data_IF_931962039425
#
_entry.id   IF_931962039425
#
_cell.length_a   1.000
_cell.length_b   1.000
_cell.length_c   1.000
_cell.angle_alpha   90.00
_cell.angle_beta   90.00
_cell.angle_gamma   90.00
#
_symmetry.space_group_name_H-M   'P 1'
#
loop_
_entity.id
_entity.type
_entity.pdbx_description
1 polymer ?
#
# COMPACT_ATOMS: atom_id res chain seq x y z
N UNK A 1 -65.18 -4.22 -29.50
CA UNK A 1 -64.96 -3.85 -30.62
C UNK A 1 -64.02 -3.49 -31.39
N UNK A 2 -63.12 -4.76 -31.82
CA UNK A 2 -62.55 -4.59 -33.08
C UNK A 2 -61.53 -5.11 -32.71
N UNK A 3 -61.36 -6.57 -33.04
CA UNK A 3 -60.22 -7.87 -33.47
C UNK A 3 -59.59 -6.98 -34.74
N UNK A 4 -58.22 -7.65 -34.86
CA UNK A 4 -57.49 -7.81 -36.43
C UNK A 4 -56.47 -8.99 -35.75
N UNK A 5 -56.51 -10.10 -36.69
CA UNK A 5 -55.95 -11.08 -36.47
C UNK A 5 -54.82 -11.24 -37.65
N UNK A 6 -54.02 -12.10 -37.40
CA UNK A 6 -53.09 -12.71 -37.76
C UNK A 6 -52.75 -13.41 -39.58
N UNK A 7 -51.95 -12.89 -39.51
CA UNK A 7 -51.85 -14.10 -40.95
C UNK A 7 -50.21 -14.18 -40.97
N UNK A 8 -49.97 -15.27 -41.43
CA UNK A 8 -48.53 -15.75 -41.23
C UNK A 8 -48.44 -16.13 -43.02
N UNK A 9 -46.99 -15.61 -43.35
CA UNK A 9 -46.91 -15.96 -44.99
C UNK A 9 -45.15 -16.08 -44.83
N UNK A 10 -44.66 -17.64 -44.62
CA UNK A 10 -43.55 -17.96 -44.99
C UNK A 10 -43.27 -18.38 -46.75
N UNK A 11 -42.44 -18.15 -47.70
CA UNK A 11 -42.02 -18.44 -48.80
C UNK A 11 -40.97 -18.02 -48.59
N UNK A 12 -40.14 -19.65 -49.07
CA UNK A 12 -38.72 -19.38 -49.28
C UNK A 12 -37.92 -19.24 -50.60
N UNK A 13 -37.21 -18.71 -50.96
CA UNK A 13 -36.12 -18.00 -52.25
C UNK A 13 -35.03 -18.86 -52.32
N UNK A 14 -35.47 -19.87 -53.10
CA UNK A 14 -33.75 -20.17 -53.62
C UNK A 14 -33.34 -19.75 -54.97
N UNK A 15 -32.11 -19.36 -55.16
CA UNK A 15 -31.25 -19.04 -56.23
C UNK A 15 -29.99 -19.73 -56.28
N UNK A 16 -30.01 -20.70 -57.02
CA UNK A 16 -28.83 -21.20 -56.97
C UNK A 16 -28.20 -20.94 -58.61
N UNK A 17 -26.83 -20.82 -58.59
CA UNK A 17 -25.58 -20.34 -60.00
C UNK A 17 -24.74 -20.40 -59.52
N UNK A 18 -23.31 -21.16 -60.15
CA UNK A 18 -21.92 -20.82 -59.86
C UNK A 18 -21.84 -19.70 -60.70
N UNK A 19 -20.82 -18.82 -59.77
CA UNK A 19 -19.76 -17.82 -60.66
C UNK A 19 -18.62 -18.23 -59.73
N UNK A 20 -16.95 -18.72 -60.89
CA UNK A 20 -16.11 -18.83 -60.83
C UNK A 20 -15.66 -17.48 -60.77
N UNK A 21 -14.73 -17.21 -59.84
CA UNK A 21 -13.64 -15.93 -59.63
C UNK A 21 -12.63 -16.66 -59.41
N UNK A 22 -11.60 -17.10 -59.89
CA UNK A 22 -10.31 -17.58 -59.45
C UNK A 22 -10.06 -16.22 -59.24
N UNK A 23 -9.28 -15.46 -58.43
CA UNK A 23 -8.18 -14.19 -57.71
C UNK A 23 -7.11 -14.69 -57.26
N UNK A 24 -6.08 -14.46 -57.90
CA UNK A 24 -4.89 -14.97 -57.08
C UNK A 24 -5.10 -14.73 -55.59
N UNK A 25 -4.44 -16.26 -55.11
CA UNK A 25 -4.21 -15.66 -52.99
C UNK A 25 -2.85 -16.01 -52.93
N UNK A 26 -1.80 -15.31 -53.78
CA UNK A 26 -0.73 -15.02 -53.15
C UNK A 26 0.01 -13.75 -53.03
N UNK A 27 -1.09 -12.97 -52.91
CA UNK A 27 -0.38 -11.50 -52.55
C UNK A 27 -0.55 -10.57 -51.23
N UNK A 28 -1.74 -11.58 -51.03
CA UNK A 28 -2.31 -11.00 -48.99
C UNK A 28 -2.17 -11.85 -47.93
N UNK A 29 -1.30 -13.01 -48.48
CA UNK A 29 -1.04 -13.58 -47.70
C UNK A 29 0.36 -12.95 -46.95
N UNK A 30 1.27 -12.61 -47.47
CA UNK A 30 2.60 -11.93 -47.27
C UNK A 30 2.24 -10.13 -46.39
N UNK A 31 1.77 -9.86 -46.75
CA UNK A 31 1.28 -8.70 -46.49
C UNK A 31 0.10 -8.93 -44.75
N UNK A 32 -0.40 -9.62 -44.68
CA UNK A 32 -1.19 -10.04 -43.16
C UNK A 32 -0.28 -10.44 -42.67
N UNK A 33 1.01 -11.57 -42.89
CA UNK A 33 1.51 -11.98 -41.73
C UNK A 33 2.45 -10.87 -41.40
N UNK A 34 3.25 -9.31 -41.87
CA UNK A 34 3.91 -8.84 -41.60
C UNK A 34 2.96 -7.89 -40.41
N UNK A 35 1.62 -7.39 -40.71
CA UNK A 35 0.90 -6.97 -39.48
C UNK A 35 1.07 -7.25 -38.16
N UNK A 36 1.06 -8.77 -38.35
CA UNK A 36 0.95 -9.83 -37.14
C UNK A 36 2.04 -9.84 -36.64
N UNK A 37 3.10 -9.24 -36.86
CA UNK A 37 4.57 -9.80 -36.48
C UNK A 37 5.05 -8.19 -35.72
N UNK A 38 4.36 -7.30 -35.53
CA UNK A 38 5.38 -6.34 -34.73
C UNK A 38 5.74 -6.57 -33.18
N UNK A 39 6.55 -6.22 -33.10
CA UNK A 39 7.12 -6.85 -31.84
C UNK A 39 6.58 -7.38 -30.73
N UNK A 40 5.66 -8.50 -29.88
CA UNK A 40 5.38 -8.98 -28.44
C UNK A 40 6.66 -8.77 -27.82
N UNK A 41 7.94 -8.36 -28.20
CA UNK A 41 9.20 -8.47 -27.33
C UNK A 41 9.12 -7.15 -27.15
N UNK A 42 9.06 -6.07 -27.82
CA UNK A 42 9.27 -4.75 -27.27
C UNK A 42 8.21 -4.26 -26.59
N UNK A 43 7.04 -4.56 -26.72
CA UNK A 43 5.87 -4.07 -25.53
C UNK A 43 6.20 -4.88 -24.21
N UNK A 44 6.73 -5.75 -24.13
CA UNK A 44 7.06 -7.00 -22.70
C UNK A 44 8.16 -6.07 -22.36
N UNK A 45 9.29 -5.75 -22.77
CA UNK A 45 10.68 -4.72 -21.82
C UNK A 45 9.95 -3.28 -22.13
N UNK A 46 9.54 -2.70 -22.76
CA UNK A 46 8.38 -1.18 -21.81
C UNK A 46 8.16 -1.89 -20.86
N UNK A 47 7.32 -2.43 -20.65
CA UNK A 47 6.14 -2.43 -19.69
C UNK A 47 7.15 -2.96 -18.28
N UNK A 48 7.67 -3.88 -18.26
CA UNK A 48 9.13 -4.50 -17.33
C UNK A 48 9.80 -3.07 -16.60
N UNK A 49 10.37 -2.48 -17.34
CA UNK A 49 10.95 -1.11 -17.61
C UNK A 49 10.37 -0.05 -16.44
N UNK A 50 8.67 0.00 -17.33
CA UNK A 50 7.73 1.06 -16.43
C UNK A 50 8.23 0.51 -14.78
N UNK A 51 7.41 -0.88 -14.63
CA UNK A 51 7.49 -1.47 -13.54
C UNK A 51 8.66 -1.06 -12.69
N UNK A 52 9.65 -1.44 -13.35
CA UNK A 52 10.36 -1.70 -12.30
C UNK A 52 10.78 -0.31 -11.78
N UNK A 53 10.86 1.39 -12.78
CA UNK A 53 11.17 2.59 -12.42
C UNK A 53 9.89 3.14 -11.56
N UNK A 54 8.53 2.38 -11.79
CA UNK A 54 7.50 2.63 -10.67
C UNK A 54 7.88 2.10 -9.50
N UNK A 55 8.26 1.00 -9.41
CA UNK A 55 8.29 -0.01 -8.32
C UNK A 55 9.87 0.73 -7.53
N UNK A 56 10.83 1.05 -7.86
CA UNK A 56 12.15 2.04 -7.60
C UNK A 56 11.50 3.27 -6.81
N UNK A 57 10.39 4.13 -7.47
CA UNK A 57 10.03 5.16 -6.99
C UNK A 57 8.94 4.94 -5.48
N UNK A 58 8.43 3.54 -5.85
CA UNK A 58 7.50 3.32 -4.40
C UNK A 58 8.68 3.10 -3.31
N UNK A 59 9.78 2.20 -3.68
CA UNK A 59 10.51 2.13 -2.74
C UNK A 59 11.25 3.15 -2.06
N UNK A 60 11.72 3.92 -2.57
CA UNK A 60 11.98 5.57 -2.03
C UNK A 60 11.15 6.11 -1.22
N UNK A 61 10.01 6.20 -1.29
CA UNK A 61 8.60 6.68 -0.56
C UNK A 61 8.67 5.89 0.35
N UNK A 62 8.63 4.68 1.05
CA UNK A 62 8.71 4.32 2.40
C UNK A 62 10.22 4.30 2.75
N UNK A 63 11.20 4.23 1.99
CA UNK A 63 12.50 4.83 2.66
C UNK A 63 12.41 5.44 3.77
N UNK A 64 11.99 7.20 2.46
CA UNK A 64 11.31 7.90 3.34
C UNK A 64 10.74 8.24 4.33
N UNK A 65 10.20 7.43 4.21
CA UNK A 65 8.90 7.47 5.53
C UNK A 65 9.14 6.96 6.72
N UNK A 66 10.64 6.08 7.08
CA UNK A 66 10.68 5.35 8.24
C UNK A 66 12.11 6.42 8.64
N UNK A 67 12.71 7.29 7.49
CA UNK A 67 13.87 7.94 7.75
C UNK A 67 14.14 8.71 9.40
N UNK A 68 12.30 9.25 9.67
CA UNK A 68 12.63 10.56 10.16
C UNK A 68 12.36 9.60 12.15
N UNK A 69 11.56 8.53 11.73
CA UNK A 69 11.81 7.68 13.16
C UNK A 69 12.43 7.02 13.66
N UNK A 70 13.30 6.72 12.79
CA UNK A 70 14.98 5.65 13.06
C UNK A 70 15.80 7.12 13.33
N UNK A 71 15.83 7.99 13.13
CA UNK A 71 16.61 9.33 13.57
C UNK A 71 15.81 9.81 14.98
N UNK A 72 15.05 9.32 15.61
CA UNK A 72 14.26 10.13 17.20
C UNK A 72 15.35 10.03 18.36
N UNK A 73 15.77 9.30 18.62
CA UNK A 73 17.23 9.45 19.54
C UNK A 73 17.79 10.85 19.15
N UNK A 74 18.60 10.82 18.06
CA UNK A 74 19.39 12.09 17.51
C UNK A 74 18.73 13.37 17.70
N UNK A 75 17.30 13.28 17.16
CA UNK A 75 16.46 14.76 17.11
C UNK A 75 16.54 15.18 18.00
N UNK A 76 15.68 14.10 19.26
CA UNK A 76 15.41 14.19 20.30
C UNK A 76 16.72 14.99 21.52
N UNK A 77 17.53 14.25 21.21
CA UNK A 77 18.94 14.78 21.54
C UNK A 77 19.17 16.56 21.10
N UNK A 78 19.46 16.67 20.29
CA UNK A 78 19.69 17.36 18.63
C UNK A 78 18.73 18.94 19.10
N UNK A 79 17.38 18.38 19.26
CA UNK A 79 16.31 19.93 19.46
C UNK A 79 16.06 20.20 20.60
N UNK A 80 16.36 18.93 21.68
CA UNK A 80 15.93 19.34 23.31
C UNK A 80 14.12 19.47 23.94
N UNK A 81 13.78 18.23 22.47
CA UNK A 81 12.22 18.25 22.48
C UNK A 81 12.20 16.71 22.90
N UNK A 82 10.53 16.40 23.34
CA UNK A 82 10.32 15.43 23.86
C UNK A 82 9.62 14.39 22.48
N UNK A 83 9.28 13.45 22.96
CA UNK A 83 8.75 12.58 21.89
C UNK A 83 7.36 12.43 21.10
N UNK A 84 6.32 13.50 22.28
CA UNK A 84 5.08 13.89 21.40
C UNK A 84 5.45 15.48 20.49
N UNK A 85 6.32 15.72 20.72
CA UNK A 85 7.02 16.72 19.27
C UNK A 85 7.07 16.43 17.95
N UNK A 86 8.06 15.29 18.71
CA UNK A 86 8.95 14.55 17.35
C UNK A 86 6.94 13.76 16.86
N UNK A 87 6.39 13.22 17.58
CA UNK A 87 5.24 12.68 17.17
C UNK A 87 4.43 13.12 16.50
N UNK A 88 4.30 14.43 16.95
CA UNK A 88 3.39 16.01 16.14
C UNK A 88 3.90 16.46 15.06
N UNK A 89 4.96 16.11 14.09
CA UNK A 89 6.13 15.87 12.86
C UNK A 89 5.66 15.01 11.94
N UNK A 90 5.32 13.24 12.67
CA UNK A 90 4.47 12.51 11.93
C UNK A 90 3.08 12.83 11.55
N UNK A 91 2.55 12.93 12.70
CA UNK A 91 1.10 13.48 12.62
C UNK A 91 0.63 14.65 11.67
N UNK A 92 1.91 15.79 11.63
CA UNK A 92 1.36 16.84 10.72
C UNK A 92 1.89 16.20 9.36
N UNK A 93 2.64 15.49 8.93
CA UNK A 93 2.70 14.47 7.77
C UNK A 93 1.83 13.75 7.12
N UNK A 94 1.28 12.61 8.25
CA UNK A 94 -0.10 12.28 8.16
C UNK A 94 -0.68 12.65 7.33
N UNK A 95 -1.30 13.90 8.06
CA UNK A 95 -2.53 14.97 8.03
C UNK A 95 -1.97 15.52 6.65
N UNK A 96 -0.92 16.37 6.05
CA UNK A 96 -0.42 16.86 4.91
C UNK A 96 -1.04 15.84 3.72
N UNK A 97 -0.22 14.66 3.98
CA UNK A 97 -0.29 13.56 2.97
C UNK A 97 -1.76 13.00 2.61
N UNK A 98 -2.53 12.81 3.68
CA UNK A 98 -4.15 12.24 3.46
C UNK A 98 -4.96 13.47 2.68
N UNK A 99 -4.78 14.98 2.95
CA UNK A 99 -5.26 15.90 2.77
C UNK A 99 -5.22 16.11 1.07
N UNK A 100 -4.33 16.51 1.24
CA UNK A 100 -3.09 16.61 -0.56
C UNK A 100 -3.46 15.46 -1.63
N UNK A 101 -3.56 13.97 -1.22
CA UNK A 101 -3.40 12.70 -2.23
C UNK A 101 -4.73 12.75 -3.41
N UNK A 102 -5.90 13.51 -2.67
CA UNK A 102 -6.78 13.45 -3.93
C UNK A 102 -6.38 14.58 -4.89
N UNK A 103 -6.00 15.91 -4.53
CA UNK A 103 -5.42 16.73 -5.29
C UNK A 103 -4.62 16.48 -5.94
N UNK A 104 -3.58 15.91 -5.36
CA UNK A 104 -2.48 15.50 -6.35
C UNK A 104 -2.95 14.36 -7.18
N UNK A 105 -3.88 13.83 -6.78
CA UNK A 105 -4.33 12.62 -8.04
C UNK A 105 -5.03 13.10 -9.18
N UNK A 106 -5.71 14.35 -9.34
CA UNK A 106 -6.04 15.58 -9.88
C UNK A 106 -5.19 16.43 -10.70
N UNK A 107 -4.09 16.52 -10.04
CA UNK A 107 -3.08 17.17 -10.49
C UNK A 107 -2.17 16.05 -11.39
N UNK A 108 -2.06 15.07 -11.22
CA UNK A 108 -1.55 14.00 -12.39
C UNK A 108 -2.25 13.48 -13.17
N UNK A 109 -3.51 13.76 -13.28
CA UNK A 109 -4.34 13.87 -14.56
C UNK A 109 -4.23 14.82 -15.61
N UNK A 110 -3.86 16.12 -15.11
CA UNK A 110 -3.90 17.50 -15.73
C UNK A 110 -2.23 18.03 -16.07
N UNK A 111 -1.42 17.61 -15.50
CA UNK A 111 0.08 17.44 -16.22
C UNK A 111 1.34 16.60 -15.93
N UNK A 112 0.27 15.16 -16.15
CA UNK A 112 1.45 14.21 -16.17
C UNK A 112 1.32 13.29 -14.98
N UNK A 113 1.16 12.11 -15.07
CA UNK A 113 1.59 11.48 -13.50
C UNK A 113 3.31 11.29 -13.25
N UNK A 114 3.56 11.07 -14.62
CA UNK A 114 5.20 11.35 -14.86
C UNK A 114 5.92 12.47 -13.79
N UNK A 115 5.43 13.60 -14.55
CA UNK A 115 6.09 14.82 -13.84
C UNK A 115 6.12 15.12 -12.29
N UNK A 116 4.63 14.57 -11.98
CA UNK A 116 4.12 14.43 -10.86
C UNK A 116 5.08 13.85 -9.68
N UNK A 117 5.27 12.44 -10.18
CA UNK A 117 6.38 11.61 -9.27
C UNK A 117 7.79 11.78 -9.42
N UNK A 118 8.02 12.76 -10.21
CA UNK A 118 9.45 13.02 -10.30
C UNK A 118 9.53 14.05 -9.30
N UNK A 119 8.70 15.06 -9.55
CA UNK A 119 8.60 16.62 -8.28
C UNK A 119 8.28 15.92 -7.12
N UNK A 120 7.45 14.29 -6.78
CA UNK A 120 7.36 13.85 -5.15
C UNK A 120 8.69 13.36 -4.64
N UNK A 121 9.17 12.65 -6.15
CA UNK A 121 10.82 11.88 -5.12
C UNK A 121 11.86 12.91 -4.79
N UNK A 122 11.55 14.07 -5.95
CA UNK A 122 12.82 15.37 -6.08
C UNK A 122 11.80 16.32 -4.54
N UNK A 123 10.99 16.55 -3.94
CA UNK A 123 10.60 17.39 -2.73
C UNK A 123 11.01 16.48 -1.72
N UNK A 124 10.69 15.46 -1.46
CA UNK A 124 10.25 14.50 -0.35
C UNK A 124 12.36 14.04 0.39
N UNK A 125 13.09 13.87 -0.67
CA UNK A 125 14.46 14.19 -0.59
C UNK A 125 15.14 15.39 -0.44
N UNK A 126 14.94 16.30 -0.75
CA UNK A 126 14.95 17.95 -0.76
C UNK A 126 14.51 18.57 1.16
N UNK A 127 13.21 17.53 1.16
CA UNK A 127 12.77 17.62 2.30
C UNK A 127 13.81 17.40 3.41
N UNK A 128 14.32 16.39 3.78
CA UNK A 128 15.52 15.65 3.99
C UNK A 128 16.75 16.49 4.59
N UNK A 129 17.02 16.96 2.49
CA UNK A 129 18.34 17.37 3.12
C UNK A 129 18.10 18.64 3.48
N UNK A 130 16.97 19.82 3.93
CA UNK A 130 17.05 20.88 4.54
C UNK A 130 16.99 20.42 5.75
N UNK A 131 16.23 19.73 5.94
CA UNK A 131 16.65 19.06 7.74
C UNK A 131 17.72 18.90 8.15
N UNK A 132 18.44 18.04 6.92
CA UNK A 132 20.22 18.06 7.96
C UNK A 132 20.80 19.08 7.72
N UNK A 133 20.34 19.96 6.70
CA UNK A 133 21.47 21.90 6.78
C UNK A 133 21.35 22.42 7.80
N UNK A 134 20.14 22.13 8.36
CA UNK A 134 19.20 23.17 9.20
C UNK A 134 17.74 22.47 10.05
N UNK A 135 18.99 21.88 11.06
CA UNK A 135 18.33 21.56 12.38
C UNK A 135 17.94 22.06 13.30
N UNK A 136 16.44 22.33 13.24
CA UNK A 136 15.93 22.90 14.55
C UNK A 136 14.18 22.54 14.54
N UNK A 137 13.36 22.77 15.03
CA UNK A 137 11.87 22.41 15.48
C UNK A 137 11.04 22.98 14.22
N UNK A 138 11.44 24.27 13.87
CA UNK A 138 10.60 24.78 12.38
C UNK A 138 11.04 23.58 11.56
N UNK A 139 12.47 23.62 11.16
CA UNK A 139 12.78 22.83 10.30
C UNK A 139 11.92 21.43 10.14
N UNK A 140 11.69 21.12 11.14
CA UNK A 140 11.43 19.24 11.63
C UNK A 140 10.10 19.51 11.05
N UNK A 141 8.99 20.52 11.55
CA UNK A 141 7.86 20.86 10.87
C UNK A 141 7.46 21.09 9.65
N UNK A 142 7.89 21.85 9.12
CA UNK A 142 8.26 22.40 7.55
C UNK A 142 8.75 21.16 6.75
N UNK A 143 10.11 20.52 6.80
CA UNK A 143 10.24 18.99 6.22
C UNK A 143 9.39 18.24 6.67
N UNK A 144 8.42 17.82 7.61
CA UNK A 144 6.90 16.85 7.68
C UNK A 144 6.02 17.49 6.78
N UNK A 145 5.76 18.54 6.57
CA UNK A 145 4.84 19.30 5.49
C UNK A 145 5.09 18.76 4.02
N UNK A 146 6.50 19.02 3.71
CA UNK A 146 6.85 18.93 2.38
C UNK A 146 7.39 17.32 2.21
N UNK A 147 7.23 16.75 3.40
CA UNK A 147 7.49 15.21 3.33
C UNK A 147 6.06 14.38 2.89
N UNK A 148 5.03 15.01 3.55
CA UNK A 148 3.81 14.92 3.13
C UNK A 148 3.40 15.18 2.17
N UNK A 149 3.64 16.15 1.28
CA UNK A 149 3.41 16.57 0.09
C UNK A 149 3.80 15.35 -1.30
N UNK A 150 5.01 15.40 -0.80
CA UNK A 150 5.55 14.14 -1.60
C UNK A 150 4.77 12.97 -1.80
N UNK A 151 4.62 12.53 -0.19
CA UNK A 151 3.99 11.11 0.18
C UNK A 151 2.56 11.38 -0.48
N UNK A 152 1.57 11.85 -0.82
CA UNK A 152 0.45 12.16 -1.46
C UNK A 152 1.00 12.06 -2.98
N UNK A 153 1.91 12.21 -3.45
CA UNK A 153 2.20 11.86 -5.07
C UNK A 153 2.03 10.56 -5.40
N UNK A 154 2.76 9.79 -4.34
CA UNK A 154 3.01 8.51 -5.24
C UNK A 154 2.16 7.16 -5.42
N UNK A 155 0.81 7.24 -5.03
CA UNK A 155 -0.02 6.41 -5.25
C UNK A 155 -0.86 6.97 -6.19
N UNK A 156 -0.95 7.70 -6.09
CA UNK A 156 -2.14 8.11 -7.89
C UNK A 156 -0.97 8.49 -9.07
N UNK A 157 -0.02 8.74 -9.01
CA UNK A 157 0.90 9.00 -10.28
C UNK A 157 1.61 7.14 -10.15
N UNK A 158 1.69 6.52 -9.45
CA UNK A 158 1.93 5.01 -9.62
C UNK A 158 1.05 4.37 -10.45
N UNK A 159 -0.25 4.47 -9.24
CA UNK A 159 -1.61 3.58 -10.05
C UNK A 159 -1.95 3.60 -11.92
N UNK A 160 -1.57 5.40 -11.89
CA UNK A 160 -1.99 6.17 -12.81
C UNK A 160 -0.89 5.24 -14.33
N UNK A 161 0.27 5.49 -13.90
CA UNK A 161 1.25 4.78 -14.37
C UNK A 161 1.11 2.92 -15.18
N UNK A 162 0.88 2.15 -13.86
CA UNK A 162 0.63 0.88 -14.02
C UNK A 162 -0.72 0.78 -14.83
N UNK A 163 -1.52 1.17 -14.66
CA UNK A 163 -3.02 0.74 -15.21
C UNK A 163 -2.62 1.22 -16.83
N UNK A 164 -2.17 2.71 -17.04
CA UNK A 164 -1.59 2.63 -18.54
C UNK A 164 -0.83 1.60 -19.49
N UNK A 165 0.20 1.18 -19.01
CA UNK A 165 0.96 0.36 -19.19
C UNK A 165 1.17 -0.80 -19.02
N UNK A 166 0.27 -1.13 -18.25
CA UNK A 166 0.14 -3.08 -17.93
C UNK A 166 -0.63 -3.76 -18.66
N UNK A 167 -0.54 -4.86 -18.66
CA UNK A 167 -1.33 -5.65 -19.68
C UNK A 167 -2.61 -6.21 -18.07
N UNK A 168 -4.01 -6.49 -18.17
CA UNK A 168 -5.05 -6.77 -17.49
C UNK A 168 -4.41 -8.20 -16.91
N UNK A 169 -4.15 -9.10 -17.68
CA UNK A 169 -3.72 -10.48 -18.00
C UNK A 169 -2.48 -10.01 -16.87
N UNK A 170 -1.67 -9.29 -16.59
CA UNK A 170 -0.39 -9.23 -15.65
C UNK A 170 -0.81 -8.01 -14.23
N UNK A 171 -1.37 -7.28 -14.68
CA UNK A 171 -1.81 -5.88 -13.57
C UNK A 171 -1.76 -6.65 -12.01
N UNK A 172 -2.85 -7.58 -11.82
CA UNK A 172 -2.39 -8.43 -9.95
C UNK A 172 -0.85 -8.44 -9.51
N UNK A 173 -0.39 -8.98 -10.74
CA UNK A 173 1.37 -9.21 -10.33
C UNK A 173 2.67 -7.42 -10.53
N UNK A 174 2.09 -7.13 -11.43
CA UNK A 174 2.56 -5.57 -11.37
C UNK A 174 2.40 -4.56 -10.02
N UNK A 175 0.98 -4.98 -9.43
CA UNK A 175 0.58 -4.45 -8.35
C UNK A 175 1.45 -5.11 -6.79
N UNK A 176 1.95 -6.70 -7.24
CA UNK A 176 2.16 -6.98 -5.80
C UNK A 176 3.50 -6.59 -5.89
N UNK A 177 4.18 -6.59 -7.48
CA UNK A 177 5.52 -6.03 -7.31
C UNK A 177 6.06 -4.92 -6.56
N UNK A 178 5.24 -4.13 -7.44
CA UNK A 178 5.03 -2.49 -6.68
C UNK A 178 4.76 -2.56 -5.31
N UNK A 179 3.97 -3.26 -4.56
CA UNK A 179 3.59 -3.15 -3.50
C UNK A 179 4.66 -3.47 -2.70
N UNK A 180 5.38 -4.93 -2.45
CA UNK A 180 6.66 -5.63 -2.19
C UNK A 180 7.58 -4.60 -2.11
N UNK A 181 8.07 -3.90 -3.40
CA UNK A 181 9.24 -3.06 -3.33
C UNK A 181 9.13 -1.79 -2.00
N UNK A 182 7.63 -0.88 -2.22
CA UNK A 182 7.24 -0.15 -1.09
C UNK A 182 7.75 -0.85 0.70
N UNK A 183 7.25 -2.13 0.62
CA UNK A 183 7.51 -2.92 2.04
C UNK A 183 8.88 -3.10 2.12
N UNK A 184 10.19 -3.80 1.19
CA UNK A 184 11.43 -3.38 1.18
C UNK A 184 12.08 -2.17 1.03
N UNK A 185 11.74 -1.37 0.51
CA UNK A 185 11.90 0.17 1.03
C UNK A 185 11.93 0.08 2.23
N UNK A 186 10.62 0.14 3.32
CA UNK A 186 10.53 0.58 4.46
C UNK A 186 11.49 -0.93 5.52
N UNK A 187 11.69 -2.12 4.93
CA UNK A 187 12.48 -3.14 5.60
C UNK A 187 14.14 -2.58 5.77
N UNK A 188 14.55 -2.13 4.85
CA UNK A 188 15.73 -1.91 4.79
C UNK A 188 16.11 -0.81 5.50
N UNK A 189 15.66 0.93 5.55
CA UNK A 189 15.68 1.52 6.15
C UNK A 189 16.29 2.03 7.65
N UNK A 190 15.53 0.66 8.85
CA UNK A 190 16.44 1.18 9.78
C UNK A 190 17.99 0.91 9.77
N UNK A 191 18.78 -0.26 8.98
CA UNK A 191 20.10 -0.59 8.72
C UNK A 191 20.44 0.24 7.96
N UNK A 192 19.97 0.40 6.74
CA UNK A 192 20.58 2.06 6.22
C UNK A 192 20.82 3.72 6.77
N UNK A 193 19.70 3.62 7.54
CA UNK A 193 19.80 4.87 8.25
C UNK A 193 20.71 4.71 9.49
N UNK A 194 20.82 3.35 9.97
CA UNK A 194 21.91 2.86 10.99
C UNK A 194 23.41 3.43 10.83
N UNK A 195 23.72 2.67 9.18
CA UNK A 195 24.62 2.86 8.80
C UNK A 195 25.33 3.99 8.89
N UNK A 196 24.35 5.06 8.11
CA UNK A 196 24.81 5.75 7.76
C UNK A 196 25.14 7.03 8.75
N UNK A 197 24.38 7.02 9.99
CA UNK A 197 24.12 7.45 11.62
C UNK A 197 25.64 6.88 12.13
N UNK A 198 26.26 6.07 11.53
CA UNK A 198 27.47 4.87 12.46
C UNK A 198 28.84 6.18 11.43
N UNK A 199 28.49 6.72 10.21
CA UNK A 199 29.54 6.76 9.27
C UNK A 199 29.19 8.57 9.25
N UNK A 200 28.34 8.87 9.18
CA UNK A 200 28.44 10.29 8.77
C UNK A 200 27.68 11.64 10.30
N UNK A 201 27.36 10.89 11.32
CA UNK A 201 25.86 11.00 12.31
C UNK A 201 24.51 11.66 11.65
N UNK A 202 24.01 11.81 12.57
CA UNK A 202 22.97 12.25 12.00
C UNK A 202 22.20 13.16 11.30
N UNK A 203 23.32 14.81 11.37
CA UNK A 203 23.69 15.37 10.22
C UNK A 203 23.16 14.65 8.66
N UNK A 204 24.74 14.37 8.68
CA UNK A 204 25.26 13.53 7.62
C UNK A 204 23.99 12.13 7.05
N UNK A 205 23.32 11.65 7.96
CA UNK A 205 22.13 10.78 7.75
C UNK A 205 21.05 11.38 6.62
N UNK A 206 20.36 12.05 7.61
CA UNK A 206 19.32 13.03 7.19
C UNK A 206 19.69 13.59 5.41
N UNK A 207 20.64 13.98 5.34
CA UNK A 207 21.20 14.31 3.84
C UNK A 207 21.56 13.25 2.63
N UNK A 208 22.34 12.49 3.27
CA UNK A 208 22.49 10.76 1.98
C UNK A 208 21.06 10.64 2.32
N UNK A 209 20.55 10.41 3.25
CA UNK A 209 18.92 9.82 2.88
C UNK A 209 17.99 10.30 1.91
N UNK A 210 18.45 11.53 1.78
CA UNK A 210 17.68 12.57 1.42
C UNK A 210 17.66 12.76 0.19
N UNK A 211 19.23 12.68 -0.46
CA UNK A 211 19.78 12.64 -1.67
C UNK A 211 19.36 11.29 -2.66
N UNK A 212 19.00 10.27 -2.10
CA UNK A 212 18.31 9.12 -2.56
C UNK A 212 16.95 9.61 -3.39
N UNK A 213 16.63 10.51 -3.20
CA UNK A 213 15.27 10.80 -3.40
C UNK A 213 15.32 11.46 -4.96
N UNK A 214 15.90 12.82 -5.28
CA UNK A 214 16.73 13.55 -6.25
C UNK A 214 17.35 12.92 -7.62
N UNK A 215 18.38 11.74 -6.72
CA UNK A 215 19.32 10.95 -7.59
C UNK A 215 17.95 9.84 -8.14
N UNK A 216 17.84 9.47 -7.73
CA UNK A 216 16.50 8.30 -8.51
C UNK A 216 15.31 8.94 -9.57
N UNK A 217 15.09 10.37 -9.21
CA UNK A 217 14.14 11.05 -9.93
C UNK A 217 14.71 11.47 -11.27
N UNK A 218 16.30 11.77 -10.74
CA UNK A 218 17.14 11.75 -12.02
C UNK A 218 17.49 10.78 -13.08
N UNK A 219 17.79 9.76 -12.32
CA UNK A 219 17.62 8.22 -13.15
C UNK A 219 16.89 7.88 -13.93
N UNK A 220 15.46 8.49 -13.13
CA UNK A 220 13.76 8.10 -13.88
C UNK A 220 13.98 8.93 -15.29
N UNK A 221 14.25 10.00 -14.95
CA UNK A 221 14.43 10.72 -15.60
C UNK A 221 15.15 11.00 -17.13
N UNK A 222 16.31 9.86 -16.98
CA UNK A 222 17.21 9.73 -17.84
C UNK A 222 16.95 8.48 -18.23
N UNK A 223 16.33 7.54 -17.48
CA UNK A 223 15.65 6.05 -18.74
C UNK A 223 14.57 6.00 -19.25
N UNK A 224 13.58 7.39 -18.75
CA UNK A 224 12.29 8.07 -19.61
C UNK A 224 11.05 6.77 -18.85
N UNK A 225 10.35 7.44 -17.97
CA UNK A 225 9.32 6.98 -17.65
C UNK A 225 8.50 7.44 -18.50
N UNK A 226 7.46 6.37 -19.09
CA UNK A 226 5.98 6.93 -19.92
C UNK A 226 5.51 7.56 -18.97
N UNK A 227 4.45 8.63 -19.51
CA UNK A 227 3.28 9.39 -19.12
C UNK A 227 2.24 8.93 -19.02
N UNK A 228 1.36 8.77 -18.07
CA UNK A 228 -0.36 8.66 -18.10
C UNK A 228 -0.86 9.73 -18.15
N UNK A 229 -1.89 10.08 -19.60
CA UNK A 229 -2.47 11.18 -19.15
C UNK A 229 -3.83 10.78 -19.33
N UNK A 230 -5.21 11.51 -18.76
CA UNK A 230 -6.10 11.60 -18.44
C UNK A 230 -7.25 10.69 -19.82
N UNK A 231 -6.38 11.22 -21.04
CA UNK A 231 -6.95 10.33 -22.31
C UNK A 231 -6.32 9.23 -22.98
N UNK A 232 -5.26 8.42 -21.96
CA UNK A 232 -4.89 7.07 -21.94
C UNK A 232 -5.62 6.06 -21.03
N UNK A 233 -6.59 6.65 -20.15
CA UNK A 233 -7.38 5.79 -19.41
C UNK A 233 -8.79 5.76 -20.26
N UNK A 234 -8.98 4.24 -20.57
CA UNK A 234 -9.93 3.99 -21.06
C UNK A 234 -10.71 3.88 -20.09
N UNK A 235 -12.00 4.93 -20.60
CA UNK A 235 -13.38 5.03 -19.89
C UNK A 235 -14.15 3.91 -19.78
N UNK A 236 -14.15 2.86 -18.87
CA UNK A 236 -15.29 1.61 -18.86
C UNK A 236 -16.96 2.56 -18.18
N UNK A 237 -17.48 2.79 -19.42
CA UNK A 237 -18.39 3.56 -19.53
C UNK A 237 -19.48 2.89 -18.55
N UNK A 238 -19.42 2.61 -17.86
CA UNK A 238 -20.28 1.61 -16.37
C UNK A 238 -20.29 2.16 -15.62
N UNK A 239 -21.78 3.37 -15.73
CA UNK A 239 -21.64 4.02 -14.30
C UNK A 239 -22.72 2.59 -13.25
N UNK A 240 -21.68 2.59 -12.42
CA UNK A 240 -22.12 1.40 -11.72
C UNK A 240 -23.36 1.95 -10.85
N UNK A 241 -24.26 1.44 -10.35
CA UNK A 241 -25.74 1.50 -9.67
C UNK A 241 -25.46 2.78 -8.53
N UNK A 242 -25.80 3.88 -8.48
CA UNK A 242 -25.65 4.40 -7.31
C UNK A 242 -26.20 4.24 -5.79
N UNK A 243 -25.61 2.88 -5.78
CA UNK A 243 -26.25 2.20 -4.13
C UNK A 243 -24.79 2.68 -3.42
N UNK A 244 -25.51 3.03 -1.79
CA UNK A 244 -24.58 3.33 -0.47
C UNK A 244 -23.08 2.49 -0.31
N UNK A 245 -22.42 2.97 -0.18
CA UNK A 245 -21.29 1.95 -0.30
C UNK A 245 -20.77 1.72 1.57
N UNK A 246 -21.17 3.07 1.99
CA UNK A 246 -20.80 2.77 3.40
C UNK A 246 -22.47 1.72 4.30
N UNK A 247 -21.82 0.59 4.67
CA UNK A 247 -22.14 -0.02 5.10
C UNK A 247 -22.13 -0.79 6.56
N UNK A 248 -22.73 -0.85 7.32
CA UNK A 248 -22.20 -1.58 8.75
C UNK A 248 -20.84 -2.23 8.91
N UNK A 249 -20.90 -3.07 7.62
CA UNK A 249 -19.63 -4.08 7.18
C UNK A 249 -18.35 -3.17 7.03
N UNK A 250 -18.47 -2.16 5.70
CA UNK A 250 -17.71 -1.03 5.80
C UNK A 250 -17.12 -0.58 6.80
N UNK A 251 -17.98 0.27 7.80
CA UNK A 251 -17.74 0.97 9.14
C UNK A 251 -16.84 -0.03 10.37
N UNK A 252 -17.22 -1.08 10.06
CA UNK A 252 -15.99 -2.15 11.00
C UNK A 252 -15.09 -2.14 10.37
N UNK A 253 -14.94 -2.52 8.87
CA UNK A 253 -13.86 -3.09 8.56
C UNK A 253 -12.68 -1.44 8.13
N UNK A 254 -13.63 -0.22 8.61
CA UNK A 254 -12.47 0.85 8.52
C UNK A 254 -11.75 0.99 10.17
N UNK A 255 -12.86 0.81 11.25
CA UNK A 255 -12.27 0.70 12.42
C UNK A 255 -11.33 -0.03 12.13
N UNK A 256 -11.54 -1.82 11.87
CA UNK A 256 -10.34 -2.49 11.90
C UNK A 256 -9.23 -2.15 10.94
N UNK A 257 -8.79 -1.68 10.14
CA UNK A 257 -7.50 -1.13 9.25
C UNK A 257 -7.42 -0.02 10.15
N UNK A 258 -7.96 1.00 10.76
CA UNK A 258 -7.80 1.79 11.81
C UNK A 258 -6.90 1.49 13.22
N UNK A 259 -7.40 0.14 13.76
CA UNK A 259 -6.68 -0.45 14.96
C UNK A 259 -5.45 -1.07 14.14
N UNK A 260 -5.62 -1.72 12.79
CA UNK A 260 -4.18 -2.25 12.67
C UNK A 260 -3.45 -1.28 12.31
N UNK A 261 -3.30 0.20 12.22
CA UNK A 261 -2.31 0.89 11.55
C UNK A 261 -1.98 1.37 12.91
N UNK A 262 -2.84 1.36 13.92
CA UNK A 262 -2.31 1.80 15.29
C UNK A 262 -1.42 0.79 15.92
N UNK A 263 -1.70 -0.65 15.92
CA UNK A 263 -1.03 -1.37 16.17
C UNK A 263 0.33 -1.55 15.48
N UNK A 264 0.61 -0.98 14.32
CA UNK A 264 2.02 -1.42 13.70
C UNK A 264 2.79 -0.20 13.65
N UNK A 265 2.14 1.29 14.07
CA UNK A 265 2.68 2.36 13.55
C UNK A 265 3.44 2.89 15.28
N UNK A 266 3.02 2.10 16.09
CA UNK A 266 4.41 2.17 17.48
C UNK A 266 5.01 1.45 17.79
N UNK A 267 5.49 0.37 16.72
CA UNK A 267 6.23 -0.28 16.55
C UNK A 267 7.05 0.05 15.67
N UNK A 268 6.68 0.44 14.26
CA UNK A 268 7.45 1.03 13.73
C UNK A 268 8.34 2.26 13.38
N UNK A 269 7.16 3.27 14.13
CA UNK A 269 7.96 4.48 14.74
C UNK A 269 8.47 4.52 16.26
N UNK A 270 8.36 3.62 16.75
CA UNK A 270 8.67 4.36 18.08
C UNK A 270 9.89 2.97 18.85
N UNK A 271 9.33 2.21 17.99
CA UNK A 271 10.43 0.61 18.10
C UNK A 271 11.49 0.54 18.77
N UNK A 272 12.03 1.21 17.93
CA UNK A 272 13.84 1.26 17.93
C UNK A 272 14.35 2.29 19.69
N UNK A 273 13.37 3.33 19.45
CA UNK A 273 13.81 4.51 20.80
C UNK A 273 12.87 3.63 22.20
N UNK A 274 11.74 2.79 22.00
CA UNK A 274 11.39 1.90 23.18
C UNK A 274 12.44 0.71 23.16
N UNK A 275 13.15 -0.06 22.32
CA UNK A 275 13.51 -1.23 22.28
C UNK A 275 15.32 0.13 23.35
N UNK A 276 15.85 0.96 22.94
CA UNK A 276 17.28 1.45 23.48
C UNK A 276 16.78 1.78 24.72
N UNK A 277 15.49 2.36 25.41
CA UNK A 277 15.31 2.99 26.58
C UNK A 277 14.71 2.17 27.81
N UNK A 278 13.89 1.16 27.05
CA UNK A 278 13.46 -0.02 28.00
C UNK A 278 13.64 -0.85 28.32
N UNK A 279 14.76 -1.68 27.11
CA UNK A 279 15.26 -3.04 26.86
C UNK A 279 17.16 -2.75 26.79
N UNK A 280 17.42 -1.39 27.31
CA UNK A 280 18.87 -1.42 27.57
C UNK A 280 19.15 -1.82 26.22
N UNK A 281 19.19 -2.15 24.97
CA UNK A 281 19.42 -2.12 23.55
C UNK A 281 20.11 -1.27 22.90
N UNK A 282 21.22 -1.39 22.09
CA UNK A 282 22.13 -0.51 21.46
C UNK A 282 21.30 0.06 20.26
N UNK A 283 21.61 1.22 19.38
CA UNK A 283 20.89 2.11 18.62
C UNK A 283 21.07 0.75 17.18
N UNK A 284 22.04 0.02 16.79
CA UNK A 284 22.69 -0.88 16.12
C UNK A 284 21.38 -2.29 16.46
N UNK A 285 21.52 -2.40 17.50
CA UNK A 285 20.64 -3.55 17.75
C UNK A 285 19.24 -3.43 17.48
N UNK A 286 18.91 -2.31 18.58
CA UNK A 286 17.10 -2.24 18.16
C UNK A 286 17.22 -1.55 16.06
N UNK A 287 17.96 -1.62 15.50
CA UNK A 287 17.20 -0.85 14.58
C UNK A 287 18.14 -2.45 13.72
N UNK A 288 18.77 -3.55 13.88
CA UNK A 288 18.60 -4.65 13.52
C UNK A 288 17.11 -5.57 13.58
N UNK A 289 16.79 -5.47 14.82
CA UNK A 289 15.53 -6.09 15.56
C UNK A 289 14.03 -5.28 14.31
N UNK A 290 14.26 -4.11 14.50
CA UNK A 290 12.95 -3.45 13.58
C UNK A 290 12.90 -3.52 12.10
N UNK A 291 14.44 -3.80 11.74
CA UNK A 291 15.14 -4.49 9.98
C UNK A 291 14.47 -6.23 10.00
N UNK A 292 14.20 -6.89 10.87
CA UNK A 292 13.78 -7.96 10.77
C UNK A 292 12.60 -7.85 11.12
N UNK A 293 11.79 -7.42 11.99
CA UNK A 293 10.37 -6.94 11.94
C UNK A 293 9.79 -6.63 10.26
N UNK A 294 10.26 -5.57 9.76
CA UNK A 294 9.95 -5.26 8.48
C UNK A 294 10.42 -5.88 7.11
N UNK A 295 11.07 -6.91 7.17
CA UNK A 295 11.86 -7.53 6.27
C UNK A 295 11.21 -8.57 6.38
N UNK A 296 10.75 -9.58 7.46
CA UNK A 296 10.01 -10.76 7.63
C UNK A 296 8.48 -10.14 7.56
N UNK A 297 7.70 -9.21 7.89
CA UNK A 297 6.59 -8.51 7.31
C UNK A 297 6.60 -8.44 5.76
N UNK A 298 7.54 -8.25 5.28
CA UNK A 298 7.52 -8.25 3.81
C UNK A 298 7.17 -9.75 3.14
N UNK A 299 8.15 -10.87 3.81
CA UNK A 299 8.54 -12.11 3.45
C UNK A 299 6.83 -12.78 3.95
N UNK A 300 6.07 -11.85 4.50
CA UNK A 300 4.81 -12.86 5.46
C UNK A 300 3.55 -12.19 4.02
N UNK A 301 3.40 -11.15 3.77
CA UNK A 301 2.46 -10.28 2.74
C UNK A 301 2.62 -11.57 1.67
N UNK A 302 3.77 -12.16 0.64
CA UNK A 302 4.30 -12.63 -0.11
C UNK A 302 3.25 -14.54 0.66
N UNK A 303 3.73 -15.01 1.28
CA UNK A 303 3.14 -15.69 2.00
C UNK A 303 1.77 -15.52 2.21
N UNK A 304 1.22 -14.87 2.86
CA UNK A 304 -0.10 -14.61 2.93
C UNK A 304 -1.18 -14.55 1.73
N UNK A 305 -0.43 -13.85 0.74
CA UNK A 305 -1.00 -14.33 -0.54
C UNK A 305 -1.32 -16.02 -1.17
N UNK A 306 -0.21 -16.72 -0.77
CA UNK A 306 -0.44 -18.38 -1.26
C UNK A 306 -1.66 -18.86 -0.76
N UNK A 307 -1.81 -18.07 0.76
CA UNK A 307 -2.96 -18.23 2.22
C UNK A 307 -4.04 -17.85 1.61
N UNK A 308 -4.45 -17.08 1.04
CA UNK A 308 -5.45 -16.34 0.62
C UNK A 308 -5.78 -16.73 -0.29
N UNK A 309 -5.07 -17.70 -1.43
CA UNK A 309 -5.62 -18.25 -2.73
C UNK A 309 -6.93 -19.47 -2.14
N UNK A 310 -6.27 -20.06 -1.76
CA UNK A 310 -6.62 -21.28 -0.56
C UNK A 310 -7.65 -21.44 0.20
N UNK A 311 -8.08 -20.56 0.89
CA UNK A 311 -9.29 -20.37 1.86
C UNK A 311 -10.56 -19.32 1.32
N UNK A 312 -11.07 -19.69 1.99
CA UNK A 312 -12.39 -18.95 2.01
C UNK A 312 -12.53 -18.29 3.28
N UNK A 313 -11.77 -18.35 4.59
CA UNK A 313 -11.90 -18.19 5.86
C UNK A 313 -11.13 -17.04 6.03
N UNK A 314 -10.77 -16.15 5.48
CA UNK A 314 -9.61 -15.12 5.44
C UNK A 314 -10.31 -14.35 6.85
N UNK A 315 -11.20 -14.22 7.52
CA UNK A 315 -11.37 -13.26 8.71
C UNK A 315 -11.27 -14.58 9.99
N UNK A 316 -10.77 -15.91 9.93
CA UNK A 316 -10.61 -16.80 10.73
C UNK A 316 -8.83 -16.91 10.76
N UNK A 317 -8.42 -16.73 9.20
CA UNK A 317 -6.95 -17.14 9.01
C UNK A 317 -6.50 -15.24 9.91
N UNK A 318 -6.94 -14.28 9.58
CA UNK A 318 -6.60 -12.87 10.23
C UNK A 318 -6.53 -12.89 11.87
N UNK A 319 -7.87 -13.46 12.01
CA UNK A 319 -7.68 -13.64 13.91
C UNK A 319 -6.70 -14.52 14.56
N UNK A 320 -6.45 -15.80 13.61
CA UNK A 320 -5.68 -16.20 14.60
C UNK A 320 -4.11 -16.07 14.34
N UNK A 321 -3.64 -15.35 12.99
CA UNK A 321 -2.02 -14.74 12.87
C UNK A 321 -2.20 -13.35 13.82
N UNK A 322 -3.44 -12.88 14.16
CA UNK A 322 -3.15 -11.63 15.32
C UNK A 322 -3.23 -12.01 16.61
N UNK A 323 -4.24 -13.15 16.88
CA UNK A 323 -4.01 -13.61 18.07
C UNK A 323 -2.54 -14.07 18.79
N UNK A 324 -2.14 -14.68 17.46
CA UNK A 324 -0.37 -15.31 17.92
C UNK A 324 0.41 -14.25 17.92
N UNK A 325 0.28 -12.92 16.89
CA UNK A 325 1.14 -12.01 16.71
C UNK A 325 1.01 -11.10 18.26
N UNK A 326 0.02 -10.75 18.61
CA UNK A 326 -0.30 -10.21 19.75
C UNK A 326 -0.02 -10.94 21.06
N UNK A 327 -0.14 -12.33 20.65
CA UNK A 327 1.02 -12.95 22.01
C UNK A 327 2.33 -13.13 22.27
N UNK A 328 2.89 -12.80 20.94
CA UNK A 328 4.48 -12.54 21.02
C UNK A 328 4.85 -10.94 21.47
N UNK A 329 3.97 -9.85 20.53
CA UNK A 329 4.29 -8.54 21.13
C UNK A 329 4.22 -8.20 22.50
N UNK A 330 3.32 -9.17 22.94
CA UNK A 330 2.94 -8.88 24.59
C UNK A 330 3.95 -9.57 25.51
N UNK A 331 4.62 -10.80 24.77
CA UNK A 331 5.88 -11.33 25.55
C UNK A 331 7.07 -10.09 25.45
N UNK A 332 6.96 -9.32 24.33
CA UNK A 332 8.43 -8.92 23.87
C UNK A 332 7.83 -7.27 25.06
N UNK A 333 6.39 -7.06 25.30
CA UNK A 333 6.69 -6.23 26.36
C UNK A 333 6.41 -6.08 27.82
N UNK A 334 6.30 -7.57 27.72
CA UNK A 334 6.36 -7.91 29.61
C UNK A 334 7.78 -8.39 30.11
N UNK A 335 8.77 -9.09 28.63
CA UNK A 335 9.72 -9.78 29.35
C UNK A 335 11.22 -9.52 28.43
N UNK A 336 12.23 -9.11 29.56
CA UNK A 336 13.37 -8.95 28.74
C UNK A 336 14.10 -9.79 28.23
N UNK A 337 14.23 -9.75 27.03
CA UNK A 337 14.73 -10.93 26.20
C UNK A 337 16.08 -10.96 25.50
N UNK A 338 17.26 -11.85 25.29
CA UNK A 338 18.18 -11.81 25.18
C UNK A 338 17.93 -11.05 23.62
N UNK A 339 18.58 -10.39 23.17
CA UNK A 339 18.92 -9.76 21.81
C UNK A 339 18.76 -10.61 20.58
N UNK A 340 19.20 -11.64 20.80
CA UNK A 340 18.89 -12.21 19.52
C UNK A 340 17.05 -13.35 19.65
N UNK A 341 17.47 -13.41 20.74
CA UNK A 341 15.63 -13.80 20.90
C UNK A 341 14.73 -12.76 20.73
N UNK A 342 14.56 -11.35 20.92
CA UNK A 342 14.53 -10.22 20.18
C UNK A 342 14.10 -10.08 19.06
N UNK A 343 15.14 -9.92 18.64
CA UNK A 343 15.36 -10.06 17.17
C UNK A 343 14.59 -11.16 16.04
N UNK A 344 14.43 -12.64 17.04
CA UNK A 344 13.61 -13.54 16.49
C UNK A 344 12.22 -13.69 16.67
N UNK A 345 11.64 -12.88 18.04
CA UNK A 345 10.34 -12.61 18.47
C UNK A 345 9.91 -11.69 17.30
N UNK A 346 10.62 -10.14 17.08
CA UNK A 346 10.52 -9.07 15.72
C UNK A 346 9.82 -9.65 14.65
N UNK A 347 10.95 -10.69 14.27
CA UNK A 347 11.01 -11.27 12.81
C UNK A 347 9.71 -12.13 12.80
N UNK A 348 9.26 -12.74 13.42
CA UNK A 348 8.01 -13.70 13.86
C UNK A 348 6.76 -12.50 13.76
N UNK A 349 6.95 -11.68 14.43
CA UNK A 349 5.79 -10.82 14.85
C UNK A 349 5.72 -10.25 13.12
N UNK A 350 6.43 -9.50 12.78
CA UNK A 350 6.59 -8.85 11.40
C UNK A 350 6.02 -10.23 10.68
N UNK A 351 6.25 -11.12 10.49
CA UNK A 351 5.84 -12.19 9.39
C UNK A 351 4.49 -12.32 9.52
N UNK A 352 4.16 -12.67 10.54
CA UNK A 352 2.40 -12.75 10.85
C UNK A 352 1.79 -12.04 10.50
N UNK A 353 2.38 -10.65 11.04
CA UNK A 353 1.98 -8.98 10.61
C UNK A 353 1.58 -9.20 8.91
N UNK A 354 2.28 -9.73 8.23
CA UNK A 354 2.55 -9.62 7.09
C UNK A 354 1.69 -10.63 6.19
N UNK A 355 1.24 -12.57 6.91
CA UNK A 355 0.61 -13.28 6.57
C UNK A 355 -1.00 -12.35 6.30
N UNK A 356 -0.78 -11.35 7.31
CA UNK A 356 -2.71 -11.02 7.61
C UNK A 356 -3.02 -10.15 6.42
N UNK A 357 -2.46 -9.38 5.41
CA UNK A 357 -2.19 -8.25 4.75
C UNK A 357 -3.35 -8.62 3.18
N UNK A 358 -3.48 -9.73 2.32
CA UNK A 358 -3.99 -10.42 1.73
C UNK A 358 -5.34 -11.07 1.93
N UNK A 359 -5.30 -11.35 3.12
CA UNK A 359 -6.62 -12.07 3.82
C UNK A 359 -7.71 -11.09 4.34
N UNK A 360 -6.78 -9.60 4.83
CA UNK A 360 -7.70 -8.64 5.14
C UNK A 360 -8.39 -7.82 3.67
N UNK A 361 -7.98 -7.38 2.85
CA UNK A 361 -8.06 -6.73 1.77
C UNK A 361 -9.10 -7.66 0.88
N UNK A 362 -9.31 -9.13 1.25
CA UNK A 362 -10.25 -9.86 0.73
C UNK A 362 -11.45 -9.67 1.52
N UNK A 363 -11.43 -9.56 2.70
CA UNK A 363 -12.77 -9.02 3.69
C UNK A 363 -13.23 -7.74 2.95
N UNK A 364 -12.37 -7.02 2.40
CA UNK A 364 -12.71 -5.78 2.25
C UNK A 364 -13.48 -5.70 0.45
N UNK A 365 -12.88 -6.74 -0.34
CA UNK A 365 -13.70 -7.25 -1.35
C UNK A 365 -14.76 -7.74 -1.05
N UNK A 366 -14.83 -8.72 -0.22
CA UNK A 366 -16.34 -9.17 0.36
C UNK A 366 -17.29 -8.74 0.91
N UNK A 367 -17.29 -7.70 1.04
CA UNK A 367 -17.93 -6.63 1.85
C UNK A 367 -18.32 -5.82 0.74
N UNK A 368 -17.86 -5.74 -0.06
CA UNK A 368 -18.05 -4.24 -1.25
C UNK A 368 -19.38 -4.74 -1.99
N UNK A 369 -19.97 -3.89 -2.12
CA UNK A 369 -21.27 -4.05 -3.18
C UNK A 369 -20.38 -3.94 -4.55
N UNK A 370 -21.62 -4.94 -5.40
CA UNK A 370 -21.00 -5.26 -6.61
C UNK A 370 -20.81 -4.18 -7.18
N UNK A 371 -19.61 -4.17 -8.37
CA UNK A 371 -19.17 -2.78 -9.11
C UNK A 371 -18.43 -1.60 -8.00
N UNK A 372 -18.53 -1.91 -6.74
CA UNK A 372 -18.15 -0.68 -5.34
C UNK A 372 -16.68 -0.82 -5.14
N UNK A 373 -16.01 -1.97 -5.43
CA UNK A 373 -14.86 -2.30 -4.31
C UNK A 373 -13.99 -1.34 -4.09
N UNK A 374 -13.58 -0.67 -5.27
CA UNK A 374 -12.85 0.61 -5.37
C UNK A 374 -13.09 1.57 -4.19
N UNK A 375 -14.41 2.03 -4.25
CA UNK A 375 -15.19 2.89 -3.51
C UNK A 375 -14.91 2.39 -2.59
N UNK A 376 -15.18 1.13 -1.82
CA UNK A 376 -15.21 0.18 -0.46
C UNK A 376 -13.86 0.52 0.22
N UNK A 377 -13.03 -0.23 -1.07
CA UNK A 377 -11.21 0.33 -0.71
C UNK A 377 -11.06 1.87 0.05
N UNK A 378 -11.25 2.69 -0.80
CA UNK A 378 -11.20 4.26 -0.59
C UNK A 378 -11.95 4.26 0.65
N UNK A 379 -13.00 4.33 1.06
CA UNK A 379 -13.22 4.17 2.20
C UNK A 379 -12.84 3.50 3.27
N UNK A 380 -12.32 2.37 3.23
CA UNK A 380 -11.94 1.17 4.26
C UNK A 380 -10.18 1.87 4.36
N UNK A 381 -9.94 2.60 3.65
CA UNK A 381 -8.80 2.95 3.87
C UNK A 381 -8.45 4.09 4.33
N UNK A 382 -9.30 4.89 4.86
CA UNK A 382 -9.24 5.86 5.77
C UNK A 382 -9.17 5.74 7.17
N UNK A 383 -9.38 4.42 7.60
CA UNK A 383 -8.85 3.98 8.47
C UNK A 383 -7.41 4.14 9.13
N UNK A 384 -6.44 3.90 8.36
CA UNK A 384 -4.80 3.82 7.73
C UNK A 384 -4.53 5.12 8.21
N UNK A 385 -4.99 6.00 7.68
CA UNK A 385 -4.76 7.72 7.53
C UNK A 385 -5.41 7.96 9.01
N UNK A 386 -6.32 7.24 9.88
CA UNK A 386 -6.68 8.16 11.12
C UNK A 386 -5.71 7.32 12.11
N UNK A 387 -5.49 6.30 12.29
CA UNK A 387 -4.59 5.64 12.78
C UNK A 387 -3.17 6.28 12.72
N UNK A 388 -2.53 6.60 11.53
CA UNK A 388 -1.53 7.74 10.99
C UNK A 388 -1.59 8.74 11.74
N UNK A 389 -2.53 9.31 12.21
CA UNK A 389 -2.37 10.99 12.73
C UNK A 389 -2.77 10.48 14.07
N UNK A 390 -3.34 9.39 14.40
CA UNK A 390 -3.53 9.39 16.22
C UNK A 390 -1.96 8.32 16.82
N UNK A 391 -1.34 7.91 16.12
CA UNK A 391 -0.38 6.69 16.97
C UNK A 391 0.96 7.62 17.05
N UNK A 392 1.35 8.23 16.07
CA UNK A 392 2.43 8.77 16.75
C UNK A 392 2.57 10.22 18.15
N UNK A 393 1.20 11.12 18.17
CA UNK A 393 0.99 11.45 19.13
C UNK A 393 0.81 10.49 20.82
N UNK A 394 0.08 9.60 20.48
CA UNK A 394 -0.04 8.17 21.42
C UNK A 394 0.71 7.73 21.83
N UNK A 395 2.46 7.28 21.09
CA UNK A 395 2.96 6.73 21.40
C UNK A 395 3.89 7.72 21.92
N UNK A 396 4.12 8.63 21.01
CA UNK A 396 4.75 10.19 21.70
C UNK A 396 4.81 10.49 23.04
N UNK A 397 3.54 10.32 23.89
CA UNK A 397 3.11 10.63 25.26
C UNK A 397 3.23 9.57 25.53
N UNK A 398 3.39 7.83 25.53
CA UNK A 398 3.59 6.67 26.27
C UNK A 398 5.32 6.80 26.62
N UNK A 399 5.88 7.26 25.23
CA UNK A 399 7.42 7.35 25.66
C UNK A 399 7.74 8.85 26.41
N UNK A 400 7.14 9.74 26.75
CA UNK A 400 7.57 10.51 27.31
C UNK A 400 7.38 10.56 28.91
N UNK A 401 5.92 10.42 29.36
CA UNK A 401 5.49 9.32 30.50
C UNK A 401 6.73 8.39 31.20
N UNK A 402 8.14 8.05 30.43
CA UNK A 402 8.82 6.59 30.33
C UNK A 402 8.64 5.61 30.78
N UNK A 403 7.38 4.48 29.71
CA UNK A 403 6.87 3.76 29.68
C UNK A 403 6.98 2.72 28.38
N UNK A 404 8.18 2.62 28.13
CA UNK A 404 8.88 2.31 26.47
C UNK A 404 8.68 1.53 26.55
N UNK A 405 8.24 0.21 27.27
CA UNK A 405 7.18 -1.37 27.24
C UNK A 405 5.77 -1.30 26.61
N UNK A 406 5.20 -0.14 27.37
CA UNK A 406 3.88 0.23 26.57
C UNK A 406 3.87 0.49 25.02
N UNK A 407 4.84 0.76 24.15
CA UNK A 407 5.30 0.64 22.83
C UNK A 407 4.25 -0.22 22.48
N UNK A 408 5.12 -2.02 23.02
CA UNK A 408 4.70 -2.69 22.48
C UNK A 408 3.26 -3.31 23.08
N UNK A 409 3.01 -2.79 24.84
CA UNK A 409 2.07 -3.53 25.37
C UNK A 409 0.61 -2.79 24.62
N UNK A 410 0.62 -1.25 24.36
CA UNK A 410 -0.91 -0.59 23.46
C UNK A 410 -0.78 -1.28 21.84
N UNK A 411 0.50 -1.98 21.44
CA UNK A 411 0.26 -2.83 20.38
C UNK A 411 -0.33 -4.03 20.04
N UNK A 412 -0.26 -4.87 21.17
CA UNK A 412 -0.74 -5.81 21.21
C UNK A 412 -2.10 -5.74 22.25
N UNK A 413 -2.19 -4.59 23.00
CA UNK A 413 -3.70 -4.25 23.18
C UNK A 413 -4.94 -4.54 21.81
N UNK A 414 -4.01 -3.11 20.80
CA UNK A 414 -4.98 -2.67 19.43
C UNK A 414 -4.85 -3.97 18.43
N UNK A 415 -3.78 -5.21 19.01
CA UNK A 415 -4.15 -6.22 18.02
C UNK A 415 -5.22 -7.10 18.79
N UNK A 416 -5.18 -7.62 19.68
CA UNK A 416 -6.37 -8.00 20.40
C UNK A 416 -7.94 -7.49 19.88
N UNK A 417 -7.89 -6.29 20.09
CA UNK A 417 -8.99 -5.64 19.49
C UNK A 417 -9.55 -5.54 18.30
N UNK A 418 -8.26 -5.92 16.89
CA UNK A 418 -8.43 -5.85 15.76
C UNK A 418 -9.06 -7.66 15.71
N UNK A 419 -8.29 -8.54 16.78
CA UNK A 419 -8.76 -9.94 17.11
C UNK A 419 -10.17 -10.09 16.96
N UNK A 420 -10.87 -9.44 17.60
CA UNK A 420 -12.10 -9.39 18.27
C UNK A 420 -12.99 -9.16 17.27
N UNK A 421 -12.70 -7.84 16.68
CA UNK A 421 -13.52 -7.14 15.69
C UNK A 421 -13.55 -7.81 14.34
N UNK A 422 -12.69 -8.82 14.15
CA UNK A 422 -12.16 -9.89 12.78
C UNK A 422 -13.33 -11.19 13.36
N UNK A 423 -13.53 -11.50 14.40
CA UNK A 423 -14.47 -12.70 14.62
C UNK A 423 -15.73 -12.39 14.56
N UNK A 424 -16.25 -10.92 14.77
CA UNK A 424 -17.78 -10.12 15.13
C UNK A 424 -17.71 -10.32 13.50
N UNK A 425 -16.73 -9.46 12.66
CA UNK A 425 -17.41 -9.78 11.09
C UNK A 425 -17.50 -10.95 10.45
N UNK A 426 -16.65 -11.88 11.20
CA UNK A 426 -16.52 -13.54 10.11
C UNK A 426 -17.78 -14.11 10.61
N UNK A 427 -18.92 -13.40 11.86
CA UNK A 427 -20.09 -13.94 11.46
C UNK A 427 -21.57 -13.47 11.30
N UNK A 428 -21.63 -12.43 10.82
CA UNK A 428 -22.70 -12.13 10.20
C UNK A 428 -22.90 -13.56 8.92
N UNK A 429 -24.04 -13.19 8.87
CA UNK A 429 -24.46 -14.43 7.82
C UNK A 429 -24.15 -13.79 6.24
N UNK A 430 -24.07 -14.32 5.49
CA UNK A 430 -23.87 -14.13 4.21
C UNK A 430 -25.30 -13.72 4.14
N UNK A 431 -26.09 -12.62 3.61
CA UNK A 431 -27.60 -12.97 3.08
C UNK A 431 -28.07 -14.05 2.02
N UNK A 432 -28.43 -15.39 2.32
CA UNK A 432 -28.89 -16.34 1.66
C UNK A 432 -28.74 -14.86 0.59
N UNK A 433 -28.54 -15.62 -0.62
CA UNK A 433 -29.20 -15.29 -2.03
C UNK A 433 -30.14 -16.45 -1.92
N UNK A 434 -31.75 -15.94 -1.78
CA UNK A 434 -32.58 -16.64 -2.21
C UNK A 434 -32.88 -16.56 -3.68
N UNK A 435 -31.87 -17.34 -4.37
CA UNK A 435 -32.36 -17.73 -5.50
C UNK A 435 -33.81 -18.71 -5.56
N UNK A 436 -35.05 -17.95 -5.98
CA UNK A 436 -35.89 -18.63 -6.24
C UNK A 436 -36.05 -20.23 -6.91
N UNK A 437 -36.46 -20.85 -6.21
CA UNK A 437 -36.24 -22.22 -6.80
C UNK A 437 -36.83 -22.63 -7.99
N UNK A 438 -36.48 -22.57 -9.41
CA UNK A 438 -36.94 -22.40 -10.54
C UNK A 438 -37.57 -23.99 -10.95
N UNK A 439 -37.08 -24.93 -9.75
CA UNK A 439 -37.76 -26.46 -9.94
C UNK A 439 -39.88 -26.55 -9.78
N UNK A 440 -40.12 -25.58 -9.18
CA UNK A 440 -41.38 -25.27 -9.15
C UNK A 440 -42.40 -24.80 -10.15
N UNK A 441 -41.74 -24.64 -11.04
CA UNK A 441 -42.52 -23.87 -12.92
C UNK A 441 -42.49 -24.31 -13.55
N UNK A 442 -42.63 -26.09 -13.61
CA UNK A 442 -43.24 -26.75 -14.71
C UNK A 442 -44.47 -27.08 -14.47
N UNK A 443 -45.43 -26.93 -15.61
CA UNK A 443 -46.86 -27.17 -15.69
C UNK A 443 -47.28 -28.99 -15.53
#
# INVERSE_FOLDING_TARGET
MQRYSWTNNQQPVNFGGPCRAVISRRESESEMVDVLAAPQHAKTDTSLRTLASISTAHWVSHFHLLVLPMLFPFLKEQLGVGYIELGLALTVFAVISGLTQAPMGYLADHIGARKILLMGLTLGGFALILLGLHLSYPWLIASAVLLGLANSVYHPADYAILSAHMDEARMGRAFSIHTFAGFLGGAVAPAIVAALVATTGGHGALIAAGSVGPLVALLLAVVGIPDASAADRKVDGVRAPQQSVITPAIIVLTIFFMLLSLSNAGIGNFGVVALMSGYGESFSSANVALTAFLGFSAIGVLAGGFLADRTQRHGQVAAACFAINAAIVFIIATITLPSLLLTAAMASAGFLGGVIAPSRDMLVRNAAPAGAAGRAFGIVSTGFNLGGIVSPLLFGWIMDQNLPHWVFGASAVFMVLTVLLALVTDRSPQACSDEPDARLMQP
#
